data_IF_249818435645
#
_entry.id   IF_249818435645
#
_cell.length_a   1.000
_cell.length_b   1.000
_cell.length_c   1.000
_cell.angle_alpha   90.00
_cell.angle_beta   90.00
_cell.angle_gamma   90.00
#
_symmetry.space_group_name_H-M   'P 1'
#
loop_
_entity.id
_entity.type
_entity.pdbx_description
1 polymer ?
#
# COMPACT_ATOMS: atom_id res chain seq x y z
N UNK A 1 27.21 55.17 -20.03
CA UNK A 1 25.93 54.23 -19.10
C UNK A 1 26.10 53.18 -20.92
N UNK A 2 26.07 51.92 -20.05
CA UNK A 2 26.15 50.72 -20.76
C UNK A 2 24.54 50.51 -21.03
N UNK A 3 24.59 50.54 -22.16
CA UNK A 3 22.66 50.10 -23.15
C UNK A 3 22.49 48.58 -22.61
N UNK A 4 21.83 48.32 -21.49
CA UNK A 4 21.00 47.00 -21.04
C UNK A 4 20.02 46.86 -21.80
N UNK A 5 20.09 46.01 -23.18
CA UNK A 5 19.01 45.11 -23.46
C UNK A 5 18.03 44.48 -22.98
N UNK A 6 16.96 44.44 -22.61
CA UNK A 6 16.21 43.72 -22.39
C UNK A 6 15.10 42.91 -22.87
N UNK A 7 15.57 41.12 -22.96
CA UNK A 7 14.67 40.49 -24.03
C UNK A 7 13.56 40.03 -23.03
N UNK A 8 12.68 39.82 -23.64
CA UNK A 8 11.20 39.30 -23.19
C UNK A 8 11.67 38.05 -24.26
N UNK A 9 11.87 37.02 -23.30
CA UNK A 9 10.93 35.52 -24.12
C UNK A 9 9.74 35.86 -23.60
N UNK A 10 9.24 35.70 -24.56
CA UNK A 10 7.17 35.18 -24.26
C UNK A 10 7.31 33.39 -24.47
N UNK A 11 6.97 32.94 -24.01
CA UNK A 11 6.88 31.48 -23.91
C UNK A 11 5.51 31.43 -24.52
N UNK A 12 5.58 31.65 -25.61
CA UNK A 12 4.03 31.01 -26.40
C UNK A 12 3.69 29.45 -26.07
N UNK A 13 3.01 29.65 -24.63
CA UNK A 13 1.87 28.22 -24.70
C UNK A 13 2.44 27.31 -25.94
N UNK A 14 3.32 26.51 -26.08
CA UNK A 14 2.88 25.95 -26.92
C UNK A 14 1.76 24.83 -27.01
N UNK A 15 0.86 25.18 -27.77
CA UNK A 15 -0.05 23.68 -28.15
C UNK A 15 0.58 22.55 -28.02
N UNK A 16 0.39 21.88 -26.71
CA UNK A 16 0.34 20.52 -26.85
C UNK A 16 0.53 19.77 -27.77
N UNK A 17 1.90 19.58 -28.32
CA UNK A 17 1.74 18.91 -29.59
C UNK A 17 1.51 17.22 -29.01
N UNK A 18 0.47 17.25 -29.75
CA UNK A 18 -0.14 15.36 -29.36
C UNK A 18 0.89 14.89 -29.31
N UNK A 19 1.64 14.42 -28.15
CA UNK A 19 3.02 13.48 -28.27
C UNK A 19 2.11 12.20 -28.85
N UNK A 20 3.02 11.37 -29.58
CA UNK A 20 2.90 10.17 -30.24
C UNK A 20 2.85 9.31 -28.81
N UNK A 21 1.46 8.53 -29.33
CA UNK A 21 1.63 7.05 -28.63
C UNK A 21 2.82 6.49 -28.21
N UNK A 22 2.54 5.97 -27.26
CA UNK A 22 3.55 4.66 -26.80
C UNK A 22 3.72 3.39 -26.98
N UNK A 23 3.88 3.10 -28.38
CA UNK A 23 3.92 1.98 -29.05
C UNK A 23 4.69 0.67 -28.04
N UNK A 24 4.11 -0.83 -27.80
CA UNK A 24 4.64 -1.51 -26.82
C UNK A 24 5.75 -2.01 -28.08
N UNK A 25 7.08 -2.54 -27.20
CA UNK A 25 7.71 -3.24 -28.21
C UNK A 25 8.23 -4.69 -27.16
N UNK A 26 8.54 -5.87 -28.27
CA UNK A 26 8.33 -7.33 -27.29
C UNK A 26 9.45 -7.38 -25.95
N UNK A 27 10.26 -6.39 -26.10
CA UNK A 27 11.27 -6.03 -25.11
C UNK A 27 10.25 -5.44 -23.84
N UNK A 28 9.56 -4.58 -23.97
CA UNK A 28 8.60 -3.91 -22.99
C UNK A 28 7.83 -5.44 -22.67
N UNK A 29 7.58 -5.83 -23.26
CA UNK A 29 6.55 -6.80 -22.68
C UNK A 29 7.06 -7.95 -22.15
N UNK A 30 8.33 -8.87 -22.59
CA UNK A 30 9.12 -9.53 -22.08
C UNK A 30 9.50 -8.64 -20.43
N UNK A 31 9.82 -7.12 -20.19
CA UNK A 31 10.42 -6.55 -19.13
C UNK A 31 9.25 -6.78 -18.54
N UNK A 32 8.15 -6.61 -18.68
CA UNK A 32 6.80 -6.93 -17.79
C UNK A 32 6.85 -7.96 -17.04
N UNK A 33 6.55 -9.23 -18.00
CA UNK A 33 6.61 -10.37 -17.60
C UNK A 33 7.89 -11.03 -16.44
N UNK A 34 8.58 -10.13 -16.72
CA UNK A 34 10.38 -10.53 -15.44
C UNK A 34 10.08 -9.77 -14.32
N UNK A 35 9.25 -8.55 -14.81
CA UNK A 35 9.05 -7.95 -13.25
C UNK A 35 7.58 -8.31 -12.67
N UNK A 36 8.00 -8.29 -11.24
CA UNK A 36 6.94 -8.75 -10.36
C UNK A 36 5.76 -7.64 -10.03
N UNK A 37 4.80 -7.51 -10.50
CA UNK A 37 3.26 -7.02 -10.49
C UNK A 37 3.00 -7.09 -8.76
N UNK A 38 2.56 -5.07 -8.33
CA UNK A 38 1.97 -5.40 -7.23
C UNK A 38 0.71 -4.33 -7.62
N UNK A 39 -0.26 -4.87 -6.35
CA UNK A 39 -1.92 -3.65 -6.66
C UNK A 39 -1.20 -2.18 -7.05
N UNK A 40 -0.25 -1.98 -6.59
CA UNK A 40 0.42 -0.64 -7.02
C UNK A 40 0.79 -0.18 -8.63
N UNK A 41 1.31 -1.36 -9.21
CA UNK A 41 1.38 -1.24 -10.50
C UNK A 41 0.42 -1.57 -11.22
N UNK A 42 -0.76 -2.43 -10.69
CA UNK A 42 -1.98 -2.31 -11.50
C UNK A 42 -2.51 -1.13 -11.17
N UNK A 43 -3.01 -0.67 -10.26
CA UNK A 43 -3.62 0.80 -9.96
C UNK A 43 -3.06 1.83 -11.17
N UNK A 44 -1.39 2.09 -11.32
CA UNK A 44 -0.51 2.83 -12.28
C UNK A 44 -1.29 2.49 -13.77
N UNK A 45 -1.43 1.40 -13.92
CA UNK A 45 -2.05 0.64 -15.10
C UNK A 45 -3.25 1.20 -15.60
N UNK A 46 -4.48 0.77 -14.58
CA UNK A 46 -5.35 1.25 -14.88
C UNK A 46 -5.56 2.26 -14.67
N UNK A 47 -4.83 3.31 -13.91
CA UNK A 47 -5.25 4.70 -14.05
C UNK A 47 -4.67 5.55 -15.37
N UNK A 48 -3.28 4.83 -15.66
CA UNK A 48 -2.60 5.24 -16.68
C UNK A 48 -1.58 4.72 -17.46
N UNK A 49 -1.87 3.60 -18.19
CA UNK A 49 -0.86 3.20 -19.18
C UNK A 49 0.44 3.73 -19.25
N UNK A 50 0.91 4.79 -19.95
CA UNK A 50 1.85 5.50 -19.75
C UNK A 50 2.77 6.03 -18.24
N UNK A 51 2.17 5.94 -17.73
CA UNK A 51 2.47 5.92 -15.94
C UNK A 51 3.54 4.67 -15.93
N UNK A 52 1.96 3.86 -16.17
CA UNK A 52 3.19 2.11 -15.53
C UNK A 52 4.12 1.91 -16.43
N UNK A 53 4.34 2.54 -18.04
CA UNK A 53 5.16 2.09 -18.58
C UNK A 53 6.18 2.59 -18.33
N UNK A 54 6.65 4.33 -17.76
CA UNK A 54 7.07 4.99 -17.40
C UNK A 54 8.07 3.94 -16.13
N UNK A 55 7.31 4.26 -15.28
CA UNK A 55 7.49 3.88 -14.17
C UNK A 55 8.04 2.27 -13.47
N UNK A 56 6.81 1.22 -14.55
CA UNK A 56 7.57 -0.45 -14.06
C UNK A 56 8.07 -0.85 -15.78
N UNK A 57 7.89 -0.28 -16.80
CA UNK A 57 8.83 -1.12 -17.64
C UNK A 57 9.93 -0.32 -17.62
N UNK A 58 10.13 1.18 -17.79
CA UNK A 58 11.32 1.84 -17.92
C UNK A 58 12.25 1.95 -16.37
N UNK A 59 11.56 1.86 -15.50
CA UNK A 59 11.98 1.88 -14.23
C UNK A 59 12.22 3.26 -13.44
N UNK A 60 11.74 4.21 -14.30
CA UNK A 60 11.63 5.79 -13.94
C UNK A 60 11.49 6.04 -12.54
N UNK A 61 11.94 6.97 -11.83
CA UNK A 61 11.89 7.16 -10.06
C UNK A 61 11.71 9.09 -10.32
N UNK A 62 10.65 9.56 -9.36
CA UNK A 62 10.86 10.80 -9.16
C UNK A 62 12.30 11.09 -8.74
N UNK A 63 12.67 12.43 -8.89
CA UNK A 63 13.88 13.20 -8.00
C UNK A 63 13.80 13.18 -6.54
N UNK A 64 14.37 12.70 -5.65
CA UNK A 64 13.48 13.04 -4.47
C UNK A 64 13.89 14.05 -3.78
N UNK A 65 13.21 15.19 -3.44
CA UNK A 65 13.65 16.57 -3.36
C UNK A 65 13.73 16.09 -1.62
N UNK A 66 14.55 16.64 -1.25
CA UNK A 66 14.80 16.74 0.57
C UNK A 66 13.66 18.00 0.74
N UNK A 67 12.94 17.15 1.55
CA UNK A 67 11.54 17.77 2.22
C UNK A 67 11.58 18.28 3.68
N UNK A 68 11.59 19.40 3.85
CA UNK A 68 12.23 20.53 4.79
C UNK A 68 10.47 20.12 5.90
N UNK A 69 10.08 19.67 5.39
CA UNK A 69 8.71 18.85 6.28
C UNK A 69 8.22 17.59 6.21
N UNK A 70 7.96 17.04 6.86
CA UNK A 70 6.73 15.77 6.42
C UNK A 70 5.79 15.98 5.59
N UNK A 71 5.88 15.32 4.83
CA UNK A 71 4.65 15.16 3.77
C UNK A 71 3.72 14.21 4.20
N UNK A 72 2.77 13.77 3.07
CA UNK A 72 1.76 12.59 3.72
C UNK A 72 2.39 11.09 3.39
N UNK A 73 3.40 10.87 2.64
CA UNK A 73 4.09 9.41 2.21
C UNK A 73 4.99 8.99 3.36
N UNK A 74 5.66 10.18 3.87
CA UNK A 74 6.59 9.76 5.20
C UNK A 74 6.07 10.12 6.57
N UNK A 75 4.00 10.35 6.79
CA UNK A 75 3.73 10.50 7.79
C UNK A 75 3.48 8.78 7.93
N UNK A 76 2.70 8.20 6.34
CA UNK A 76 2.19 6.78 5.96
C UNK A 76 3.93 5.71 6.73
N UNK A 77 4.72 6.12 5.97
CA UNK A 77 6.27 5.29 6.48
C UNK A 77 6.91 5.44 8.32
N UNK A 78 6.70 6.33 8.68
CA UNK A 78 6.75 6.56 10.13
C UNK A 78 5.46 6.09 10.66
N UNK A 79 4.38 5.78 10.75
CA UNK A 79 3.43 5.45 10.83
C UNK A 79 3.62 3.72 11.18
N UNK A 80 3.71 2.98 10.42
CA UNK A 80 3.69 1.74 9.76
C UNK A 80 4.85 1.47 10.46
N UNK A 81 5.84 1.73 10.45
CA UNK A 81 7.39 1.76 10.61
C UNK A 81 7.10 1.30 12.61
N UNK A 82 6.16 2.85 12.97
CA UNK A 82 6.06 3.15 14.35
C UNK A 82 5.36 1.55 14.65
N UNK A 83 4.42 1.29 14.08
CA UNK A 83 3.80 -0.05 14.85
C UNK A 83 3.83 -1.51 14.60
N UNK A 84 4.62 -1.58 13.65
CA UNK A 84 5.78 -3.21 12.92
C UNK A 84 7.05 -2.56 14.31
N UNK A 85 7.34 -1.86 14.51
CA UNK A 85 8.10 -1.45 16.26
C UNK A 85 7.96 -2.00 17.48
N UNK A 86 6.69 -1.34 17.67
CA UNK A 86 5.60 -1.74 19.09
C UNK A 86 5.54 -3.70 18.73
N UNK A 87 5.32 -4.03 17.63
CA UNK A 87 4.92 -5.62 17.51
C UNK A 87 5.85 -6.62 17.33
N UNK A 88 7.00 -6.26 17.21
CA UNK A 88 7.95 -6.83 17.01
C UNK A 88 8.98 -7.04 18.51
N UNK A 89 8.34 -5.81 19.23
CA UNK A 89 8.82 -5.55 20.82
C UNK A 89 10.73 -5.62 20.17
N UNK A 90 10.64 -5.47 21.46
CA UNK A 90 12.39 -5.21 21.57
C UNK A 90 13.41 -6.26 21.67
N UNK A 91 13.31 -7.59 22.13
CA UNK A 91 13.71 -8.66 21.99
C UNK A 91 13.33 -9.28 20.53
N UNK A 92 12.74 -9.03 19.58
CA UNK A 92 11.75 -9.72 18.36
C UNK A 92 13.07 -8.56 17.43
N UNK A 93 13.38 -6.98 17.79
CA UNK A 93 14.09 -6.32 16.69
C UNK A 93 15.61 -6.43 16.45
N UNK A 94 16.06 -8.01 17.32
CA UNK A 94 17.57 -8.64 17.04
C UNK A 94 17.44 -9.60 15.51
N UNK A 95 15.87 -9.66 15.68
CA UNK A 95 16.03 -11.10 14.52
C UNK A 95 14.79 -10.46 13.24
N UNK A 96 15.40 -10.44 11.97
CA UNK A 96 14.45 -10.05 10.62
C UNK A 96 13.26 -11.26 11.09
N UNK A 97 12.72 -11.15 12.17
CA UNK A 97 11.92 -12.74 12.05
C UNK A 97 10.55 -13.00 11.20
N UNK A 98 10.27 -11.80 11.20
CA UNK A 98 8.98 -11.77 10.68
C UNK A 98 9.03 -10.95 9.09
N UNK A 99 10.44 -11.01 8.75
CA UNK A 99 10.85 -9.71 7.70
C UNK A 99 12.72 -9.89 7.55
N UNK A 100 12.82 -11.18 6.99
CA UNK A 100 14.09 -10.94 6.16
C UNK A 100 13.72 -10.89 4.75
N UNK A 101 14.09 -9.87 3.78
CA UNK A 101 13.96 -9.72 2.44
C UNK A 101 14.87 -10.62 2.05
N UNK A 102 16.15 -11.35 2.38
CA UNK A 102 16.97 -11.89 1.86
C UNK A 102 16.47 -13.51 2.09
N UNK A 103 15.57 -13.41 3.21
CA UNK A 103 15.17 -14.99 3.14
C UNK A 103 13.81 -15.23 2.49
N UNK A 104 14.27 -16.84 1.79
CA UNK A 104 12.89 -17.02 0.93
C UNK A 104 11.48 -17.33 1.91
N UNK A 105 10.49 -17.10 1.36
CA UNK A 105 9.29 -16.94 1.81
C UNK A 105 8.66 -17.76 2.51
N UNK A 106 9.47 -19.24 2.22
CA UNK A 106 9.54 -20.35 3.23
C UNK A 106 9.88 -20.41 4.52
N UNK A 107 11.02 -19.69 4.49
CA UNK A 107 11.94 -19.55 6.00
C UNK A 107 11.16 -18.54 7.31
N UNK A 108 9.83 -18.36 6.78
CA UNK A 108 9.16 -18.47 8.05
C UNK A 108 8.19 -19.38 8.21
N UNK A 109 8.19 -20.47 7.52
CA UNK A 109 7.66 -21.49 8.01
C UNK A 109 8.04 -22.21 9.36
N UNK A 110 8.82 -21.93 9.69
CA UNK A 110 9.33 -22.60 11.12
C UNK A 110 9.72 -21.10 12.22
N UNK A 111 9.36 -20.19 12.14
CA UNK A 111 9.45 -18.91 12.73
C UNK A 111 8.32 -19.48 14.18
N UNK A 112 8.61 -18.97 15.33
CA UNK A 112 7.82 -18.94 16.51
C UNK A 112 6.75 -18.46 16.41
N UNK A 113 5.44 -18.31 16.35
CA UNK A 113 4.54 -17.26 16.14
C UNK A 113 4.59 -16.46 17.77
N UNK A 114 4.54 -15.28 17.63
CA UNK A 114 4.89 -14.30 18.59
C UNK A 114 2.93 -13.59 19.18
N UNK A 115 3.08 -13.93 20.39
CA UNK A 115 1.96 -13.53 21.03
C UNK A 115 1.91 -12.62 21.61
N UNK A 116 0.66 -11.58 21.10
CA UNK A 116 0.77 -10.04 21.79
C UNK A 116 -0.58 -9.76 22.51
N UNK A 117 -0.16 -10.26 23.32
CA UNK A 117 -1.22 -9.69 25.22
C UNK A 117 -1.89 -8.78 25.20
N UNK A 118 -2.94 -8.78 25.67
CA UNK A 118 -3.80 -7.49 26.27
C UNK A 118 -2.72 -6.56 27.23
N UNK A 119 -2.34 -7.49 28.07
CA UNK A 119 -1.17 -6.53 29.30
C UNK A 119 0.12 -6.41 28.13
N UNK A 120 0.46 -6.91 27.50
CA UNK A 120 1.52 -6.28 26.13
C UNK A 120 0.83 -4.79 26.06
N UNK A 121 0.01 -5.00 25.23
CA UNK A 121 -0.87 -3.76 24.41
C UNK A 121 -0.95 -2.44 25.61
N UNK A 122 -1.78 -3.15 26.92
CA UNK A 122 -2.07 -2.13 28.09
C UNK A 122 -0.72 -1.01 28.36
N UNK A 123 0.54 -2.34 28.57
CA UNK A 123 1.79 -1.68 29.12
C UNK A 123 2.26 -0.61 28.18
N UNK A 124 1.79 -0.81 26.84
CA UNK A 124 2.04 0.41 25.53
C UNK A 124 1.27 2.13 25.48
N UNK A 125 -0.03 1.83 26.06
CA UNK A 125 -1.20 1.99 26.22
C UNK A 125 -0.71 3.13 27.41
N UNK A 126 0.41 2.76 28.27
CA UNK A 126 0.64 3.63 29.80
C UNK A 126 1.90 4.18 29.31
N UNK A 127 2.68 4.10 28.39
CA UNK A 127 3.66 4.76 27.99
C UNK A 127 4.25 5.24 26.48
N UNK A 128 2.83 6.31 27.03
CA UNK A 128 2.65 7.64 25.80
C UNK A 128 3.99 8.39 25.64
N UNK A 129 4.91 8.64 26.61
CA UNK A 129 6.21 9.19 26.10
C UNK A 129 6.77 8.47 25.44
N UNK A 130 7.13 6.97 25.87
CA UNK A 130 8.09 6.19 24.67
C UNK A 130 7.58 5.86 23.80
N UNK A 131 6.06 5.80 22.93
CA UNK A 131 5.74 6.33 21.96
C UNK A 131 6.09 7.31 21.10
N UNK A 132 6.39 8.25 21.61
CA UNK A 132 5.98 9.82 21.22
C UNK A 132 7.59 9.83 21.10
N UNK A 133 8.72 9.29 21.65
CA UNK A 133 10.18 9.13 21.72
C UNK A 133 10.81 8.11 20.40
N UNK A 134 10.31 7.24 20.22
CA UNK A 134 10.22 6.05 18.87
C UNK A 134 9.74 6.94 17.52
N UNK A 135 8.28 7.47 17.72
CA UNK A 135 7.82 7.97 16.54
C UNK A 135 8.78 9.62 16.31
N UNK A 136 9.67 10.31 16.83
CA UNK A 136 10.51 11.33 17.00
C UNK A 136 11.79 10.83 16.25
N UNK A 137 12.08 9.52 17.00
CA UNK A 137 13.38 8.75 16.34
C UNK A 137 13.38 8.28 14.89
N UNK A 138 12.33 8.02 14.62
CA UNK A 138 11.81 7.31 13.06
C UNK A 138 11.69 9.25 12.42
N UNK A 139 11.28 9.76 12.75
CA UNK A 139 11.06 11.25 11.71
C UNK A 139 12.48 11.63 11.85
N UNK A 140 13.77 11.99 12.86
CA UNK A 140 14.82 12.11 12.96
C UNK A 140 15.27 11.14 11.51
N UNK A 141 15.51 9.93 11.94
CA UNK A 141 16.12 8.69 10.98
C UNK A 141 15.71 8.97 9.32
N UNK A 142 14.57 9.08 9.49
CA UNK A 142 13.69 9.34 7.59
C UNK A 142 13.87 10.92 7.67
N UNK A 143 14.09 11.42 7.86
CA UNK A 143 14.60 13.45 7.50
C UNK A 143 16.30 13.12 7.05
N UNK A 144 17.02 12.15 8.10
CA UNK A 144 18.11 12.30 8.00
C UNK A 144 18.84 14.07 9.12
N UNK A 145 18.03 13.72 10.04
CA UNK A 145 18.10 15.29 10.75
C UNK A 145 18.83 15.03 12.34
N UNK A 146 19.71 15.67 13.26
CA UNK A 146 19.59 15.37 14.39
C UNK A 146 18.73 15.98 15.47
N UNK A 147 17.44 16.83 15.49
CA UNK A 147 16.49 17.00 15.88
C UNK A 147 15.56 17.56 14.84
N UNK A 148 14.15 17.60 15.43
CA UNK A 148 12.69 18.21 14.92
C UNK A 148 12.33 19.32 15.35
N UNK A 149 11.92 20.25 14.72
CA UNK A 149 11.30 21.35 15.33
C UNK A 149 10.02 21.61 14.49
N UNK A 150 9.34 23.29 15.18
CA UNK A 150 8.61 23.38 14.64
C UNK A 150 7.16 22.61 13.70
N UNK A 151 6.60 22.48 12.66
CA UNK A 151 5.70 22.01 12.28
C UNK A 151 5.25 20.17 12.33
N UNK A 152 7.11 19.49 12.56
CA UNK A 152 7.61 18.10 12.60
C UNK A 152 7.20 17.63 13.80
N UNK A 153 7.45 18.40 14.47
CA UNK A 153 7.04 18.24 16.23
C UNK A 153 5.07 18.01 16.65
N UNK A 154 4.86 18.70 15.53
CA UNK A 154 3.03 18.71 15.63
C UNK A 154 2.81 17.39 15.17
N UNK A 155 3.66 17.39 14.07
CA UNK A 155 3.08 15.63 13.24
C UNK A 155 3.74 14.55 14.25
N UNK A 156 4.87 14.75 14.67
CA UNK A 156 4.96 13.18 15.31
C UNK A 156 4.15 13.26 16.55
N UNK A 157 3.37 14.64 17.23
CA UNK A 157 2.26 14.64 18.29
C UNK A 157 1.33 13.42 17.63
N UNK A 158 1.09 13.77 16.53
CA UNK A 158 -0.52 13.77 15.65
C UNK A 158 0.00 12.17 15.57
N UNK A 159 1.16 12.03 14.55
CA UNK A 159 1.42 10.23 14.51
C UNK A 159 1.32 9.38 15.87
N UNK A 160 1.82 10.10 17.28
CA UNK A 160 1.60 9.27 18.27
C UNK A 160 0.35 8.82 18.96
N UNK A 161 -0.34 10.09 18.70
CA UNK A 161 -1.89 9.68 18.69
C UNK A 161 -2.68 8.95 17.85
N UNK A 162 -2.52 8.62 16.48
CA UNK A 162 -2.74 7.34 16.28
C UNK A 162 -2.52 6.22 16.00
N UNK A 163 -1.38 6.13 16.72
CA UNK A 163 -0.60 4.87 17.26
C UNK A 163 -1.30 4.53 18.04
N UNK A 164 -1.44 5.34 19.11
CA UNK A 164 -1.89 4.98 20.53
C UNK A 164 -3.89 4.66 20.38
N UNK A 165 -4.16 5.16 19.26
CA UNK A 165 -5.60 4.92 18.87
C UNK A 165 -5.82 3.62 17.88
N UNK A 166 -4.97 3.02 17.97
CA UNK A 166 -4.58 1.90 17.05
C UNK A 166 -4.35 0.53 17.89
N UNK A 167 -3.34 0.75 19.35
CA UNK A 167 -3.30 0.06 19.74
C UNK A 167 -4.73 -0.04 20.73
N UNK A 168 -5.05 1.02 20.93
CA UNK A 168 -6.45 0.75 21.65
C UNK A 168 -7.90 0.02 20.78
N UNK A 169 -7.44 0.17 19.52
CA UNK A 169 -8.67 -0.70 18.83
C UNK A 169 -8.16 -2.41 18.64
N UNK A 170 -6.93 -2.48 18.62
CA UNK A 170 -6.55 -4.36 18.65
C UNK A 170 -6.69 -4.32 20.14
N UNK A 171 -6.88 -3.94 21.42
CA UNK A 171 -7.01 -4.32 22.65
C UNK A 171 -8.74 -4.42 22.73
N UNK A 172 -9.96 -3.24 21.95
CA UNK A 172 -11.12 -4.05 21.94
C UNK A 172 -10.86 -4.88 20.92
N UNK A 173 -10.75 -5.23 20.33
CA UNK A 173 -10.58 -6.47 19.22
C UNK A 173 -10.33 -7.71 20.37
N UNK A 174 -9.37 -7.76 20.87
CA UNK A 174 -9.18 -8.55 22.01
C UNK A 174 -9.98 -8.86 22.78
N UNK A 175 -10.84 -8.15 23.25
CA UNK A 175 -11.94 -8.00 24.55
C UNK A 175 -13.41 -8.42 23.64
N UNK A 176 -13.62 -7.92 22.61
CA UNK A 176 -14.77 -8.52 21.77
C UNK A 176 -15.15 -10.04 21.59
N UNK A 177 -13.28 -10.25 20.78
CA UNK A 177 -13.97 -11.91 21.01
C UNK A 177 -13.09 -12.92 22.23
N UNK A 178 -13.23 -12.36 23.09
CA UNK A 178 -12.87 -12.82 24.46
C UNK A 178 -11.56 -13.82 24.58
N UNK A 179 -10.53 -12.73 23.85
CA UNK A 179 -9.40 -13.48 23.21
C UNK A 179 -7.83 -13.10 24.20
N UNK A 180 -7.28 -14.07 25.01
CA UNK A 180 -6.11 -12.86 25.74
C UNK A 180 -5.24 -12.25 24.84
N UNK A 181 -4.70 -12.92 23.36
CA UNK A 181 -3.88 -12.23 22.62
C UNK A 181 -3.95 -12.38 20.92
N UNK A 182 -3.47 -11.89 20.51
CA UNK A 182 -3.44 -12.06 18.90
C UNK A 182 -1.93 -12.94 18.49
N UNK A 183 -2.00 -13.80 17.71
CA UNK A 183 -0.93 -14.49 17.18
C UNK A 183 -0.64 -14.12 15.99
N UNK A 184 0.92 -13.40 16.03
CA UNK A 184 1.38 -12.51 14.97
C UNK A 184 2.01 -13.62 14.27
N UNK A 185 1.45 -13.52 12.95
CA UNK A 185 2.09 -14.52 11.91
C UNK A 185 3.47 -13.99 10.91
N UNK A 186 3.00 -12.76 10.83
CA UNK A 186 3.48 -11.54 10.64
C UNK A 186 3.54 -10.07 9.98
N UNK A 187 4.81 -9.69 10.36
CA UNK A 187 4.69 -8.08 9.84
C UNK A 187 5.32 -7.68 8.41
N UNK A 188 4.60 -6.48 7.76
CA UNK A 188 5.78 -6.39 6.80
C UNK A 188 6.02 -7.18 5.93
N UNK A 189 5.36 -8.11 5.74
CA UNK A 189 5.63 -9.49 4.81
C UNK A 189 5.17 -9.21 3.50
N UNK A 190 6.44 -9.51 3.03
CA UNK A 190 6.56 -9.65 1.44
C UNK A 190 6.30 -10.89 0.92
N UNK A 191 5.19 -11.26 0.16
CA UNK A 191 4.49 -12.48 0.03
C UNK A 191 4.49 -12.19 -1.77
N UNK A 192 5.11 -13.34 -2.38
CA UNK A 192 5.54 -13.67 -4.04
C UNK A 192 4.30 -14.74 -3.94
N UNK A 193 4.06 -14.64 -5.50
CA UNK A 193 2.98 -15.72 -6.27
C UNK A 193 2.94 -15.67 -7.77
N UNK A 194 3.00 -16.62 -8.42
CA UNK A 194 3.06 -17.11 -10.05
C UNK A 194 1.35 -16.90 -10.31
N UNK A 195 0.58 -16.30 -11.29
CA UNK A 195 -0.20 -16.45 -11.67
C UNK A 195 -0.92 -16.20 -13.01
N UNK A 196 -1.46 -16.53 -13.66
CA UNK A 196 -1.47 -16.47 -15.34
C UNK A 196 -0.12 -16.67 -16.11
N UNK A 197 0.92 -17.17 -15.67
CA UNK A 197 1.68 -16.93 -15.71
C UNK A 197 2.73 -15.99 -15.40
N UNK A 198 2.47 -14.48 -14.95
CA UNK A 198 2.69 -13.50 -14.25
C UNK A 198 2.99 -13.32 -13.08
N UNK A 199 4.36 -13.08 -12.30
CA UNK A 199 4.82 -13.01 -10.64
C UNK A 199 3.94 -11.98 -10.40
N UNK A 200 3.32 -12.00 -9.22
CA UNK A 200 2.88 -11.32 -8.32
C UNK A 200 3.52 -11.26 -6.87
N UNK A 201 3.91 -9.64 -6.31
CA UNK A 201 3.96 -9.18 -5.27
C UNK A 201 3.34 -8.81 -4.34
N UNK A 202 3.19 -8.88 -3.06
CA UNK A 202 2.99 -7.86 -2.16
C UNK A 202 3.36 -7.80 -0.68
N UNK A 203 3.59 -6.58 0.00
CA UNK A 203 3.58 -6.49 1.29
C UNK A 203 2.61 -6.07 2.19
N UNK A 204 2.45 -6.88 3.09
CA UNK A 204 1.33 -6.79 3.75
C UNK A 204 1.57 -6.77 5.33
N UNK A 205 1.10 -5.31 5.47
CA UNK A 205 1.54 -4.43 6.85
C UNK A 205 1.77 -6.04 8.27
N UNK A 206 0.28 -6.61 8.02
CA UNK A 206 0.16 -7.40 9.60
C UNK A 206 -0.76 -8.61 8.95
N UNK A 207 0.01 -9.32 9.17
CA UNK A 207 -0.40 -10.99 9.44
C UNK A 207 -1.20 -11.10 10.54
N UNK A 208 -2.50 -11.23 11.18
CA UNK A 208 -2.21 -12.06 12.31
C UNK A 208 -3.87 -13.20 12.52
N UNK A 209 -3.85 -13.75 13.74
CA UNK A 209 -5.20 -14.82 14.11
C UNK A 209 -5.83 -14.38 15.21
N UNK A 210 -7.27 -13.83 15.23
CA UNK A 210 -7.74 -13.38 16.67
C UNK A 210 -8.46 -14.80 17.40
N UNK A 211 -9.09 -15.69 15.60
CA UNK A 211 -9.82 -17.03 16.08
C UNK A 211 -9.08 -17.66 15.76
N UNK A 212 -9.25 -19.28 15.75
CA UNK A 212 -8.70 -20.42 15.15
C UNK A 212 -9.71 -20.81 13.94
N UNK A 213 -8.36 -20.71 12.83
CA UNK A 213 -8.38 -21.40 11.48
C UNK A 213 -9.35 -19.94 10.81
N UNK A 214 -8.74 -18.82 11.01
CA UNK A 214 -8.77 -17.63 10.44
C UNK A 214 -7.83 -16.86 10.97
N UNK A 215 -7.04 -16.75 9.30
CA UNK A 215 -5.93 -15.40 9.30
C UNK A 215 -6.13 -14.01 9.12
N UNK A 216 -6.13 -13.23 9.57
CA UNK A 216 -6.34 -11.80 9.26
C UNK A 216 -5.48 -10.61 8.51
N UNK A 217 -5.55 -10.55 7.45
CA UNK A 217 -4.71 -9.01 6.56
C UNK A 217 -5.16 -7.99 7.54
N UNK A 218 -4.14 -7.12 8.09
CA UNK A 218 -4.15 -5.71 8.57
C UNK A 218 -3.40 -4.45 7.70
N UNK A 219 -4.13 -3.75 6.61
CA UNK A 219 -3.43 -3.07 6.00
C UNK A 219 -3.99 -1.41 7.23
N UNK A 220 -2.80 -0.81 7.10
CA UNK A 220 -2.55 0.84 7.73
C UNK A 220 -2.93 1.47 6.42
N UNK A 221 -3.65 2.51 6.78
CA UNK A 221 -4.13 3.45 5.74
C UNK A 221 -4.35 4.86 6.55
N UNK A 222 -3.65 5.57 5.50
CA UNK A 222 -3.23 7.35 5.80
C UNK A 222 -4.47 8.14 5.57
N UNK A 223 -4.90 7.67 4.19
CA UNK A 223 -5.87 7.88 3.51
C UNK A 223 -7.45 7.38 3.80
N UNK A 224 -8.25 8.53 3.42
CA UNK A 224 -9.47 8.00 3.20
C UNK A 224 -9.75 6.74 2.24
N UNK A 225 -10.37 5.87 2.85
CA UNK A 225 -11.24 4.62 2.53
C UNK A 225 -13.10 5.08 1.99
N UNK A 226 -13.25 4.30 0.70
CA UNK A 226 -14.14 4.94 -0.21
C UNK A 226 -15.24 3.36 1.03
N UNK A 227 -16.42 3.22 0.59
CA UNK A 227 -17.48 2.72 1.34
C UNK A 227 -17.30 1.30 0.39
N UNK A 228 -17.01 1.38 -0.83
CA UNK A 228 -16.80 -0.29 -1.86
C UNK A 228 -15.54 -0.75 -1.58
N UNK A 229 -14.94 -0.13 -1.01
CA UNK A 229 -13.66 -0.49 -0.36
C UNK A 229 -13.82 -2.08 0.74
N UNK A 230 -14.55 -1.61 1.35
CA UNK A 230 -15.13 -3.07 2.41
C UNK A 230 -16.35 -3.43 2.35
N UNK A 231 -17.14 -2.79 1.76
CA UNK A 231 -18.63 -3.11 1.49
C UNK A 231 -18.57 -4.27 0.89
N UNK A 232 -18.12 -5.62 0.25
CA UNK A 232 -18.42 -6.40 -0.77
C UNK A 232 -18.93 -7.49 -0.51
N UNK A 233 -20.06 -8.08 -1.03
CA UNK A 233 -21.05 -8.80 -1.01
C UNK A 233 -21.52 -9.50 -1.97
N UNK A 234 -21.92 -10.69 -2.10
CA UNK A 234 -22.65 -11.20 -3.75
C UNK A 234 -23.56 -10.68 -4.35
N UNK A 235 -24.23 -9.17 -3.77
CA UNK A 235 -25.23 -8.48 -4.74
C UNK A 235 -24.28 -7.43 -5.49
N UNK A 236 -23.47 -7.02 -4.56
CA UNK A 236 -22.08 -5.86 -5.47
C UNK A 236 -21.13 -5.93 -5.78
N UNK A 237 -20.97 -7.48 -5.92
CA UNK A 237 -19.36 -7.70 -6.01
C UNK A 237 -19.11 -8.15 -7.84
N UNK A 238 -20.10 -7.78 -8.59
CA UNK A 238 -19.54 -7.77 -10.18
C UNK A 238 -19.64 -6.11 -10.58
N UNK A 239 -20.09 -5.37 -9.61
CA UNK A 239 -20.16 -3.75 -10.28
C UNK A 239 -19.28 -3.17 -9.45
N UNK A 240 -18.55 -3.52 -8.72
CA UNK A 240 -17.54 -3.24 -7.60
C UNK A 240 -15.80 -3.47 -8.21
N UNK A 241 -16.07 -5.19 -9.15
CA UNK A 241 -15.40 -5.33 -9.65
C UNK A 241 -14.95 -4.47 -11.25
N UNK A 242 -16.10 -4.28 -11.73
CA UNK A 242 -15.96 -3.74 -12.85
C UNK A 242 -15.49 -2.28 -12.58
N UNK A 243 -15.88 -1.69 -11.66
CA UNK A 243 -15.87 -0.07 -11.29
C UNK A 243 -13.98 -0.42 -11.05
N UNK A 244 -13.25 -1.42 -10.57
CA UNK A 244 -12.12 -1.25 -10.61
C UNK A 244 -11.03 -1.10 -11.79
N UNK A 245 -11.59 -1.87 -12.83
CA UNK A 245 -11.28 -1.83 -14.14
C UNK A 245 -11.74 -1.37 -14.97
N UNK A 246 -12.47 -0.31 -14.72
CA UNK A 246 -13.15 0.99 -15.79
C UNK A 246 -12.13 2.12 -15.90
N UNK A 247 -11.12 2.29 -16.44
CA UNK A 247 -10.47 3.38 -17.04
C UNK A 247 -11.33 4.69 -16.44
N UNK A 248 -12.67 5.20 -16.76
CA UNK A 248 -12.98 6.17 -16.88
C UNK A 248 -14.12 6.12 -15.13
N UNK A 249 -13.56 5.27 -14.06
CA UNK A 249 -13.94 5.67 -12.93
C UNK A 249 -13.05 6.61 -11.68
N UNK A 250 -13.42 7.42 -11.43
CA UNK A 250 -13.19 8.56 -10.85
C UNK A 250 -12.46 8.08 -9.23
N UNK A 251 -13.64 7.47 -8.99
CA UNK A 251 -13.70 6.72 -7.47
C UNK A 251 -13.03 5.25 -7.47
N UNK A 252 -12.28 4.86 -8.09
CA UNK A 252 -12.11 3.49 -7.85
C UNK A 252 -11.87 3.09 -6.77
N UNK A 253 -12.26 1.52 -6.06
CA UNK A 253 -11.55 1.25 -4.88
C UNK A 253 -10.43 0.49 -5.20
N UNK A 254 -9.36 1.10 -4.45
CA UNK A 254 -8.24 0.80 -4.49
C UNK A 254 -7.75 -0.07 -3.34
N UNK A 255 -9.03 -0.09 -2.27
CA UNK A 255 -8.19 -0.90 -1.15
C UNK A 255 -8.96 -2.18 -1.39
N UNK A 256 -9.94 -2.29 -2.07
CA UNK A 256 -10.43 -3.69 -2.36
C UNK A 256 -9.45 -4.57 -3.71
N UNK A 257 -8.84 -3.79 -4.61
CA UNK A 257 -8.25 -4.54 -5.47
C UNK A 257 -6.62 -4.88 -4.64
N UNK A 258 -6.36 -4.33 -3.71
CA UNK A 258 -4.90 -4.31 -3.05
C UNK A 258 -5.47 -5.48 -2.21
N UNK A 259 -6.71 -5.81 -1.53
CA UNK A 259 -7.03 -7.16 -0.51
C UNK A 259 -7.04 -8.13 -1.54
N UNK A 260 -7.94 -8.57 -2.84
CA UNK A 260 -7.65 -9.25 -4.09
C UNK A 260 -6.63 -9.70 -3.96
N UNK A 261 -5.29 -8.86 -4.44
CA UNK A 261 -4.16 -9.46 -4.67
C UNK A 261 -3.59 -9.98 -3.01
N UNK A 262 -3.60 -9.47 -2.38
CA UNK A 262 -2.75 -9.86 -1.10
C UNK A 262 -4.15 -11.05 -0.84
N UNK A 263 -5.04 -11.57 -0.83
CA UNK A 263 -5.86 -12.91 -0.79
C UNK A 263 -5.31 -13.80 -1.94
N UNK A 264 -5.21 -13.27 -3.53
CA UNK A 264 -4.40 -14.04 -4.43
C UNK A 264 -3.33 -14.43 -3.96
N UNK A 265 -2.56 -13.83 -3.50
CA UNK A 265 -0.79 -14.34 -3.42
C UNK A 265 -0.85 -15.22 -1.83
N UNK A 266 -2.05 -14.70 -0.74
CA UNK A 266 -1.50 -15.66 0.36
C UNK A 266 -2.63 -17.15 0.41
N UNK A 267 -3.15 -17.48 -0.98
CA UNK A 267 -3.76 -18.78 -1.08
C UNK A 267 -2.61 -20.35 -1.24
N UNK A 268 -1.65 -19.96 -1.60
CA UNK A 268 -0.28 -21.14 -1.38
C UNK A 268 0.35 -20.74 -0.29
N UNK A 269 0.11 -19.57 0.77
CA UNK A 269 1.18 -19.62 1.66
C UNK A 269 0.93 -20.32 3.04
N UNK A 270 1.88 -21.12 3.34
CA UNK A 270 1.75 -22.04 4.17
C UNK A 270 0.96 -21.23 6.02
N UNK A 271 1.61 -20.25 5.94
CA UNK A 271 0.79 -19.73 7.29
C UNK A 271 -0.87 -19.77 6.94
N UNK A 272 -1.39 -19.70 6.13
CA UNK A 272 -2.62 -19.60 5.72
C UNK A 272 -3.14 -21.10 5.61
N UNK A 273 -2.92 -21.79 5.42
CA UNK A 273 -2.79 -23.58 5.51
C UNK A 273 -4.42 -24.10 5.95
N UNK A 274 -5.22 -24.60 5.73
CA UNK A 274 -6.41 -24.51 6.39
C UNK A 274 -7.36 -23.68 6.89
N UNK A 275 -6.97 -22.37 6.45
CA UNK A 275 -7.12 -21.05 7.47
C UNK A 275 -8.09 -20.43 6.39
N UNK A 276 -9.25 -19.72 6.65
CA UNK A 276 -10.09 -18.83 6.07
C UNK A 276 -9.21 -17.19 6.06
N UNK A 277 -9.25 -16.44 5.00
CA UNK A 277 -8.22 -15.24 5.13
C UNK A 277 -9.54 -14.02 5.13
N UNK A 278 -9.60 -12.94 6.31
CA UNK A 278 -10.27 -12.15 6.37
C UNK A 278 -9.21 -11.11 6.70
N UNK A 279 -9.95 -9.63 5.97
CA UNK A 279 -9.33 -8.20 5.75
C UNK A 279 -9.70 -7.29 6.73
N UNK A 280 -8.89 -6.49 7.27
CA UNK A 280 -9.03 -5.45 7.78
C UNK A 280 -8.61 -3.95 7.61
N UNK A 281 -9.01 -2.80 7.43
CA UNK A 281 -8.08 -1.48 7.32
C UNK A 281 -8.40 -0.76 8.63
N UNK A 282 -7.35 -0.43 8.80
CA UNK A 282 -6.81 0.54 10.17
C UNK A 282 -6.42 2.15 9.23
N UNK A 283 -7.83 2.49 9.12
CA UNK A 283 -7.65 3.89 8.27
C UNK A 283 -7.42 5.32 9.25
N UNK A 284 -6.98 5.59 9.62
CA UNK A 284 -6.71 6.87 10.22
C UNK A 284 -7.63 7.99 10.50
N UNK A 285 -8.32 8.34 8.88
CA UNK A 285 -8.96 9.13 8.71
C UNK A 285 -10.36 8.96 9.28
N UNK A 286 -10.64 7.56 9.86
CA UNK A 286 -11.90 7.08 10.53
C UNK A 286 -11.73 6.12 12.02
N UNK A 287 -10.53 6.35 12.34
CA UNK A 287 -10.25 5.74 13.35
C UNK A 287 -10.38 5.86 14.93
N UNK A 288 -10.85 7.01 14.56
CA UNK A 288 -11.27 7.83 16.07
C UNK A 288 -12.84 8.02 15.81
N UNK A 289 -13.62 7.72 15.02
CA UNK A 289 -15.06 7.46 14.77
C UNK A 289 -15.61 6.42 14.99
N UNK A 290 -14.74 5.25 13.94
CA UNK A 290 -15.19 4.00 13.53
C UNK A 290 -14.08 3.33 13.84
N UNK A 291 -14.12 1.82 14.74
CA UNK A 291 -13.44 0.62 15.05
C UNK A 291 -13.34 0.08 13.50
N UNK A 292 -12.36 -0.46 13.06
CA UNK A 292 -11.73 -1.31 12.23
C UNK A 292 -12.47 -2.58 12.48
N UNK A 293 -13.35 -2.53 11.55
CA UNK A 293 -13.81 -4.09 11.11
C UNK A 293 -13.48 -5.36 10.42
N UNK A 294 -13.77 -6.49 10.33
CA UNK A 294 -12.94 -7.53 10.04
C UNK A 294 -14.07 -8.32 9.25
N UNK A 295 -13.66 -8.35 7.34
CA UNK A 295 -14.52 -8.62 6.59
C UNK A 295 -14.24 -9.76 5.75
N UNK A 296 -14.67 -10.80 4.52
CA UNK A 296 -13.98 -11.66 3.86
C UNK A 296 -14.67 -10.94 2.20
N UNK A 297 -13.62 -10.85 1.50
CA UNK A 297 -14.17 -10.71 0.05
C UNK A 297 -14.82 -11.93 0.11
N UNK A 298 -16.24 -12.17 -0.70
CA UNK A 298 -17.24 -12.94 -1.53
C UNK A 298 -16.49 -13.83 -2.54
N UNK A 299 -16.44 -14.85 -2.32
CA UNK A 299 -16.27 -15.85 -3.23
C UNK A 299 -16.79 -15.12 -4.79
N UNK A 300 -18.08 -14.73 -4.95
CA UNK A 300 -18.17 -14.33 -6.22
C UNK A 300 -17.47 -12.98 -7.11
N UNK A 301 -16.59 -12.40 -5.82
CA UNK A 301 -15.69 -11.38 -6.17
C UNK A 301 -14.37 -11.49 -6.48
N UNK A 302 -14.09 -12.28 -6.05
CA UNK A 302 -12.90 -13.24 -6.31
C UNK A 302 -12.50 -13.48 -7.41
N UNK A 303 -13.89 -14.46 -8.19
CA UNK A 303 -13.69 -15.28 -9.47
C UNK A 303 -13.65 -14.09 -10.51
N UNK A 304 -15.04 -13.12 -9.97
CA UNK A 304 -14.37 -12.22 -11.04
C UNK A 304 -13.59 -11.18 -11.37
N UNK A 305 -12.70 -11.15 -10.17
CA UNK A 305 -11.71 -10.48 -10.29
C UNK A 305 -10.81 -10.93 -10.95
N UNK A 306 -10.67 -12.47 -11.01
CA UNK A 306 -9.51 -13.57 -11.53
C UNK A 306 -10.00 -13.26 -12.73
N UNK A 307 -10.99 -13.16 -13.79
CA UNK A 307 -11.46 -13.06 -14.72
C UNK A 307 -11.22 -12.08 -15.37
N UNK A 308 -11.15 -10.75 -14.55
CA UNK A 308 -10.69 -9.38 -14.93
C UNK A 308 -9.30 -9.34 -14.67
N UNK A 309 -8.53 -9.63 -14.31
CA UNK A 309 -7.16 -10.24 -13.85
C UNK A 309 -6.62 -10.78 -15.48
N UNK A 310 -6.98 -11.86 -15.51
CA UNK A 310 -6.80 -12.33 -16.80
C UNK A 310 -6.51 -11.79 -18.24
N UNK A 311 -7.52 -10.97 -18.46
CA UNK A 311 -7.91 -10.30 -19.66
C UNK A 311 -6.96 -8.73 -19.62
N UNK A 312 -6.93 -8.03 -18.54
CA UNK A 312 -5.97 -6.59 -18.28
C UNK A 312 -4.39 -7.64 -18.47
N UNK A 313 -4.34 -8.53 -17.81
CA UNK A 313 -2.71 -9.23 -18.52
C UNK A 313 -2.78 -9.51 -19.91
N UNK A 314 -3.63 -10.19 -20.83
CA UNK A 314 -3.50 -9.96 -21.69
C UNK A 314 -3.33 -8.82 -22.53
N UNK A 315 -4.12 -7.80 -22.21
CA UNK A 315 -4.38 -6.09 -22.43
C UNK A 315 -2.43 -5.70 -22.69
N UNK A 316 -2.16 -5.63 -21.05
CA UNK A 316 -1.14 -5.65 -21.00
C UNK A 316 0.21 -6.41 -22.11
N UNK A 317 -0.22 -7.61 -22.42
CA UNK A 317 1.12 -8.15 -23.18
C UNK A 317 0.86 -7.98 -24.60
N UNK A 318 -0.42 -7.65 -25.17
CA UNK A 318 -1.03 -7.29 -26.70
C UNK A 318 -0.13 -5.92 -27.08
N UNK A 319 0.72 -6.42 -28.24
CA UNK A 319 1.80 -5.37 -28.97
C UNK A 319 1.01 -4.20 -29.75
N UNK A 320 -0.50 -4.61 -30.02
CA UNK A 320 -1.58 -3.87 -30.91
C UNK A 320 -2.37 -2.32 -29.77
N UNK A 321 -2.13 -2.62 -28.34
CA UNK A 321 -2.64 -1.99 -27.43
C UNK A 321 -1.35 -1.08 -26.82
N UNK A 322 -1.21 -0.08 -27.27
CA UNK A 322 -0.39 1.28 -27.14
C UNK A 322 -0.43 1.81 -25.64
N UNK A 323 0.75 2.01 -24.77
CA UNK A 323 0.92 2.71 -23.46
C UNK A 323 0.34 4.07 -23.52
N UNK A 324 -1.32 4.29 -23.71
CA UNK A 324 -2.21 5.20 -23.67
C UNK A 324 -1.66 6.15 -22.65
N UNK A 325 -1.61 7.43 -23.29
CA UNK A 325 -1.90 8.66 -21.50
C UNK A 325 -3.11 8.76 -21.32
N UNK A 326 -3.38 9.07 -19.80
CA UNK A 326 -5.11 9.36 -19.56
C UNK A 326 -5.54 11.06 -20.06
N UNK A 327 -6.51 10.87 -20.18
CA UNK A 327 -7.31 12.14 -20.36
C UNK A 327 -7.57 13.06 -18.84
N UNK A 328 -7.32 12.27 -17.89
CA UNK A 328 -8.05 12.82 -16.79
C UNK A 328 -6.67 13.25 -16.02
N UNK A 329 -6.91 14.91 -16.39
CA UNK A 329 -5.47 16.17 -15.73
C UNK A 329 -5.36 15.51 -14.35
N UNK A 330 -6.07 15.33 -13.56
CA UNK A 330 -6.40 15.04 -12.28
C UNK A 330 -5.66 14.13 -11.53
N UNK A 331 -5.49 13.09 -12.60
CA UNK A 331 -4.62 11.91 -12.41
C UNK A 331 -2.77 12.44 -12.80
N UNK A 332 -2.95 13.44 -14.19
CA UNK A 332 -1.58 14.08 -14.40
C UNK A 332 -0.88 14.95 -13.58
N UNK A 333 -2.08 15.99 -12.48
CA UNK A 333 -1.35 16.93 -11.88
C UNK A 333 -0.39 16.72 -10.58
N UNK A 334 -0.63 14.98 -9.86
CA UNK A 334 0.10 14.42 -9.34
C UNK A 334 0.48 13.18 -9.48
N UNK A 335 0.95 13.61 -11.16
CA UNK A 335 1.99 12.32 -12.22
C UNK A 335 3.44 12.86 -11.93
N UNK A 336 4.24 12.08 -11.21
CA UNK A 336 5.87 12.14 -11.22
C UNK A 336 6.08 12.36 -12.56
N UNK A 337 5.83 11.77 -13.54
CA UNK A 337 6.09 11.75 -15.17
C UNK A 337 5.68 13.23 -16.12
N UNK A 338 4.88 13.87 -15.67
CA UNK A 338 3.91 14.81 -16.39
C UNK A 338 4.62 15.66 -17.29
N UNK A 339 5.83 16.24 -16.81
CA UNK A 339 6.94 17.08 -17.85
C UNK A 339 7.26 15.77 -18.79
N UNK A 340 7.48 14.67 -18.79
CA UNK A 340 7.87 13.65 -19.70
C UNK A 340 6.22 13.76 -20.95
N UNK A 341 5.28 13.78 -20.20
CA UNK A 341 4.25 13.67 -20.94
C UNK A 341 4.00 15.48 -21.60
N UNK A 342 4.05 16.17 -21.23
CA UNK A 342 4.19 17.84 -21.57
C UNK A 342 2.84 18.25 -21.44
N UNK A 343 2.89 18.26 -19.87
CA UNK A 343 1.71 18.14 -19.11
C UNK A 343 1.88 19.25 -17.88
#
# INVERSE_FOLDING_TARGET
GVPVKRYVVKYDSMKTAQLPEIVKTEEDVRTVKETALSATTLQNYLSCPAKFYYSTVKGLRAEEEVAESLDYGMFGTIFHETMRSLYTGEEAMSVDFFFDPKMPDNGLKDAPLRFVTRDYIKSWLLREGDIRAKVKALIMNEMNVLEISGRNLVVADVIAKYVKKTLSCDLEVLRENDVPHFIMHGLENRVTRTVFGQKFKGYIDRLDSVKAGEIRVVDYKTGKVLENDENINDDNAIDIAGMIFDPSCKERPKIALQFFIYDMLLQDDPRVEGSGIANSVYSTANLFKNKPETYKLCRKFYDVMMEHLEKLLEEIYDLEVPFRRTEDEKVCSFCDFKMICGR
#
